data_IF_544030043124
#
_entry.id   IF_544030043124
#
_cell.length_a   1.000
_cell.length_b   1.000
_cell.length_c   1.000
_cell.angle_alpha   90.00
_cell.angle_beta   90.00
_cell.angle_gamma   90.00
#
_symmetry.space_group_name_H-M   'P 1'
#
loop_
_entity.id
_entity.type
_entity.pdbx_description
1 polymer ?
#
# COMPACT_ATOMS: atom_id res chain seq x y z
N UNK A 1 51.59 -29.25 12.25
CA UNK A 1 51.14 -29.76 11.54
C UNK A 1 49.94 -29.19 10.85
N UNK A 2 50.20 -28.58 9.73
CA UNK A 2 49.16 -28.25 8.91
C UNK A 2 47.71 -29.26 9.03
N UNK A 3 46.71 -29.15 9.23
CA UNK A 3 45.55 -30.10 8.82
C UNK A 3 44.85 -29.44 7.51
N UNK A 4 44.76 -30.47 6.31
CA UNK A 4 44.60 -30.62 5.35
C UNK A 4 43.08 -30.70 5.14
N UNK A 5 42.64 -29.10 4.52
CA UNK A 5 41.37 -29.25 3.90
C UNK A 5 40.88 -30.07 2.25
N UNK A 6 40.30 -31.49 2.81
CA UNK A 6 40.63 -31.65 1.30
C UNK A 6 39.18 -30.94 1.06
N UNK A 7 39.73 -30.61 -0.15
CA UNK A 7 38.84 -30.19 -1.37
C UNK A 7 37.89 -30.67 -1.92
N UNK A 8 36.77 -30.88 -1.73
CA UNK A 8 35.66 -32.09 -2.55
C UNK A 8 35.48 -31.68 -3.83
N UNK A 9 36.26 -32.78 -4.21
CA UNK A 9 36.93 -32.64 -6.44
C UNK A 9 35.32 -33.40 -6.50
N UNK A 10 34.33 -33.43 -6.06
CA UNK A 10 32.75 -34.38 -6.44
C UNK A 10 31.99 -33.26 -6.88
N UNK A 11 32.18 -31.63 -6.70
CA UNK A 11 30.99 -31.24 -6.76
C UNK A 11 30.41 -30.68 -8.43
N UNK A 12 31.47 -30.77 -9.72
CA UNK A 12 31.09 -30.38 -11.15
C UNK A 12 31.14 -30.83 -12.12
N UNK A 13 30.38 -32.35 -11.50
CA UNK A 13 29.87 -33.02 -12.69
C UNK A 13 28.49 -33.22 -12.66
N UNK A 14 27.46 -32.10 -12.08
CA UNK A 14 26.06 -32.27 -12.10
C UNK A 14 25.54 -31.95 -13.44
N UNK A 15 24.75 -32.46 -14.34
CA UNK A 15 24.53 -32.01 -15.80
C UNK A 15 23.20 -30.68 -15.44
N UNK A 16 23.46 -29.84 -17.13
CA UNK A 16 22.25 -29.09 -16.50
C UNK A 16 21.38 -29.00 -16.53
N UNK A 17 20.70 -28.54 -15.60
CA UNK A 17 18.90 -29.27 -16.00
C UNK A 17 18.26 -28.04 -16.14
N UNK A 18 17.90 -28.23 -17.79
CA UNK A 18 16.85 -27.27 -18.23
C UNK A 18 15.54 -27.01 -17.55
N UNK A 19 15.50 -25.63 -16.35
CA UNK A 19 14.28 -25.56 -16.38
C UNK A 19 13.06 -25.50 -17.19
N UNK A 20 11.63 -26.25 -16.58
CA UNK A 20 10.65 -26.35 -17.67
C UNK A 20 9.41 -25.42 -16.80
N UNK A 21 9.41 -25.41 -15.32
CA UNK A 21 8.58 -24.89 -15.12
C UNK A 21 8.78 -24.36 -13.62
N UNK A 22 7.55 -23.67 -13.06
CA UNK A 22 8.10 -22.62 -11.63
C UNK A 22 8.98 -23.60 -10.22
N UNK A 23 8.18 -24.96 -10.33
CA UNK A 23 8.13 -25.97 -9.17
C UNK A 23 9.87 -26.86 -9.47
N UNK A 24 10.27 -26.34 -11.02
CA UNK A 24 12.45 -26.86 -11.11
C UNK A 24 12.73 -25.70 -10.36
N UNK A 25 12.82 -23.90 -10.58
CA UNK A 25 13.30 -22.72 -10.14
C UNK A 25 13.54 -23.06 -8.53
N UNK A 26 11.84 -23.64 -7.70
CA UNK A 26 11.67 -23.77 -6.51
C UNK A 26 13.05 -25.32 -5.90
N UNK A 27 12.84 -25.46 -6.61
CA UNK A 27 13.44 -27.50 -6.42
C UNK A 27 15.30 -26.52 -6.26
N UNK A 28 15.90 -25.97 -7.64
CA UNK A 28 17.45 -25.53 -7.67
C UNK A 28 17.38 -24.48 -6.45
N UNK A 29 16.84 -23.38 -6.10
CA UNK A 29 17.35 -22.62 -4.87
C UNK A 29 16.76 -23.61 -3.98
N UNK A 30 16.03 -24.59 -3.48
CA UNK A 30 16.04 -25.29 -2.44
C UNK A 30 17.46 -25.90 -2.52
N UNK A 31 17.96 -26.85 -3.53
CA UNK A 31 18.90 -27.60 -3.31
C UNK A 31 19.81 -26.97 -3.02
N UNK A 32 19.95 -25.65 -3.73
CA UNK A 32 21.29 -24.61 -3.14
C UNK A 32 21.55 -24.07 -1.71
N UNK A 33 20.20 -23.66 -1.24
CA UNK A 33 20.43 -23.30 0.26
C UNK A 33 20.50 -24.86 1.15
N UNK A 34 20.22 -26.17 0.80
CA UNK A 34 20.52 -27.17 1.01
C UNK A 34 21.45 -27.89 1.10
N UNK A 35 22.28 -27.21 0.10
CA UNK A 35 24.30 -27.49 -0.05
C UNK A 35 24.81 -27.11 0.86
N UNK A 36 24.12 -26.31 2.08
CA UNK A 36 24.82 -25.70 3.19
C UNK A 36 23.99 -25.46 3.93
N UNK A 37 23.38 -26.13 4.83
CA UNK A 37 22.31 -26.42 5.85
C UNK A 37 23.14 -25.02 7.08
N UNK A 38 24.03 -25.46 7.65
CA UNK A 38 24.46 -23.95 8.56
C UNK A 38 25.02 -22.79 8.38
N UNK A 39 24.47 -22.43 7.07
CA UNK A 39 24.65 -20.93 6.51
C UNK A 39 23.40 -20.75 6.84
N UNK A 40 23.22 -19.24 7.33
CA UNK A 40 22.09 -18.72 7.55
C UNK A 40 21.47 -17.99 6.28
N UNK A 41 20.25 -18.31 5.70
CA UNK A 41 19.91 -17.62 4.69
C UNK A 41 19.75 -16.04 4.60
N UNK A 42 19.99 -15.75 3.55
CA UNK A 42 19.70 -14.14 3.18
C UNK A 42 18.38 -13.93 3.09
N UNK A 43 17.59 -13.12 3.88
CA UNK A 43 16.53 -12.44 3.74
C UNK A 43 16.74 -10.86 3.71
N UNK A 44 16.29 -10.95 2.17
CA UNK A 44 16.77 -9.03 2.29
C UNK A 44 15.55 -7.88 3.26
N UNK A 45 16.28 -7.22 3.71
CA UNK A 45 15.47 -6.54 4.23
C UNK A 45 14.77 -5.68 3.43
N UNK A 46 13.51 -4.77 4.01
CA UNK A 46 12.67 -4.07 2.95
C UNK A 46 13.65 -2.61 2.16
N UNK A 47 13.56 -2.75 1.30
CA UNK A 47 14.29 -1.53 0.55
C UNK A 47 13.94 -0.05 0.98
N UNK A 48 14.95 0.62 1.66
CA UNK A 48 14.91 2.21 2.39
C UNK A 48 14.37 2.99 1.43
N UNK A 49 13.81 3.86 1.38
CA UNK A 49 13.16 4.89 0.49
C UNK A 49 14.46 5.61 -0.16
N UNK A 50 14.42 6.26 -1.47
CA UNK A 50 15.11 7.12 -1.25
C UNK A 50 15.63 8.51 -1.08
N UNK A 51 16.10 8.81 0.26
CA UNK A 51 16.33 9.91 0.49
C UNK A 51 17.17 10.95 -0.15
N UNK A 52 17.11 12.09 -0.59
CA UNK A 52 18.33 13.24 -0.64
C UNK A 52 19.72 12.99 0.28
N UNK A 53 20.26 13.26 -0.11
CA UNK A 53 21.75 13.28 0.60
C UNK A 53 22.02 14.64 1.49
N UNK A 54 21.95 14.19 2.70
CA UNK A 54 21.64 15.46 3.97
C UNK A 54 22.56 16.51 3.30
N UNK A 55 22.18 17.86 2.94
CA UNK A 55 23.48 19.13 2.77
C UNK A 55 24.81 18.64 4.43
N UNK A 56 25.94 19.21 3.35
CA UNK A 56 27.26 18.91 4.64
C UNK A 56 27.00 20.25 5.71
N UNK A 57 27.32 19.70 7.03
CA UNK A 57 27.58 21.25 7.97
C UNK A 57 28.19 22.12 7.87
N UNK A 58 29.30 21.95 7.51
CA UNK A 58 30.52 22.45 7.11
C UNK A 58 30.98 22.65 5.78
N UNK A 59 30.97 23.54 4.76
CA UNK A 59 32.25 24.11 3.68
C UNK A 59 33.38 24.50 4.18
N UNK A 60 34.49 23.73 3.66
CA UNK A 60 36.13 24.14 3.63
C UNK A 60 36.27 24.90 3.54
N UNK A 61 35.89 25.03 1.61
CA UNK A 61 36.66 25.77 0.95
C UNK A 61 35.71 26.97 0.08
N UNK A 62 35.51 27.94 1.22
CA UNK A 62 34.84 29.01 0.37
C UNK A 62 35.66 30.08 0.65
N UNK A 63 35.63 30.75 -0.83
CA UNK A 63 36.35 31.66 -0.69
C UNK A 63 35.76 32.64 -0.34
N UNK A 64 36.41 33.78 -0.26
CA UNK A 64 36.09 35.24 0.59
C UNK A 64 34.83 35.89 -0.31
N UNK A 65 33.75 36.91 0.39
CA UNK A 65 32.53 37.28 -0.28
C UNK A 65 32.91 38.05 -1.41
N UNK A 66 34.11 38.64 -2.00
CA UNK A 66 34.33 39.82 -2.64
C UNK A 66 34.67 39.07 -3.90
N UNK A 67 35.26 37.85 -3.77
CA UNK A 67 36.40 36.52 -5.08
C UNK A 67 35.60 37.07 -5.94
N UNK A 68 36.12 37.24 -7.27
CA UNK A 68 35.60 37.31 -8.54
C UNK A 68 35.10 35.65 -8.43
N UNK A 69 34.46 34.90 -9.85
CA UNK A 69 34.58 33.60 -10.42
C UNK A 69 35.13 33.31 -10.71
N UNK A 70 35.36 32.16 -9.67
CA UNK A 70 36.50 30.81 -10.17
C UNK A 70 35.86 29.88 -11.39
N UNK A 71 37.18 29.54 -12.02
CA UNK A 71 36.69 28.24 -13.00
C UNK A 71 35.95 27.07 -12.42
N UNK A 72 36.00 26.67 -11.29
CA UNK A 72 35.22 25.73 -10.66
C UNK A 72 33.61 25.80 -10.27
N UNK A 73 33.52 27.42 -10.08
CA UNK A 73 32.34 27.61 -9.35
C UNK A 73 30.93 27.56 -10.25
N UNK A 74 30.92 27.32 -11.32
CA UNK A 74 29.84 26.50 -12.50
C UNK A 74 29.27 25.22 -12.48
N UNK A 75 30.86 24.09 -11.77
CA UNK A 75 30.57 23.15 -11.87
C UNK A 75 29.82 22.85 -10.20
N UNK A 76 30.45 23.79 -9.43
CA UNK A 76 29.52 24.13 -8.00
C UNK A 76 27.92 24.12 -7.78
N UNK A 77 27.99 25.12 -8.91
CA UNK A 77 26.56 25.83 -8.93
C UNK A 77 25.65 24.46 -9.69
N UNK A 78 25.94 23.62 -10.65
CA UNK A 78 25.63 22.54 -11.32
C UNK A 78 25.29 21.44 -10.33
N UNK A 79 26.22 20.76 -9.71
CA UNK A 79 25.98 20.23 -8.76
C UNK A 79 25.06 20.64 -7.33
N UNK A 80 24.98 21.72 -6.92
CA UNK A 80 24.17 22.02 -6.24
C UNK A 80 22.89 21.94 -6.48
N UNK A 81 22.54 22.94 -7.85
CA UNK A 81 21.36 23.19 -8.32
C UNK A 81 20.73 21.58 -8.68
N UNK A 82 21.05 20.54 -9.35
CA UNK A 82 20.99 18.94 -9.19
C UNK A 82 20.72 18.34 -8.38
N UNK A 83 20.87 19.00 -7.02
CA UNK A 83 20.88 18.35 -5.43
C UNK A 83 19.62 18.79 -4.73
N UNK A 84 19.44 19.96 -5.26
CA UNK A 84 18.23 20.74 -5.08
C UNK A 84 17.18 20.49 -5.01
N UNK A 85 17.61 20.56 -6.75
CA UNK A 85 15.82 20.03 -7.90
C UNK A 85 15.33 18.48 -7.70
N UNK A 86 15.96 17.68 -6.95
CA UNK A 86 16.53 16.28 -6.76
C UNK A 86 15.30 16.39 -5.22
N UNK A 87 15.84 17.22 -4.24
CA UNK A 87 15.55 17.24 -2.73
C UNK A 87 14.12 18.16 -3.18
N UNK A 88 13.77 19.00 -3.88
CA UNK A 88 12.67 19.46 -3.92
C UNK A 88 11.60 18.46 -4.85
N UNK A 89 11.95 17.91 -5.64
CA UNK A 89 11.14 17.13 -6.57
C UNK A 89 10.83 15.58 -5.46
N UNK A 90 11.68 15.14 -4.38
CA UNK A 90 11.39 14.17 -3.53
C UNK A 90 10.45 14.60 -2.70
N UNK A 91 10.09 15.77 -2.13
CA UNK A 91 9.45 16.43 -1.14
C UNK A 91 8.33 16.93 -2.03
N UNK A 92 8.24 17.06 -2.52
CA UNK A 92 6.52 17.23 -3.97
C UNK A 92 5.88 15.59 -4.21
N UNK A 93 6.41 14.73 -4.49
CA UNK A 93 6.25 13.84 -4.63
C UNK A 93 5.86 12.86 -3.45
N UNK A 94 6.55 13.23 -2.25
CA UNK A 94 6.25 12.54 -1.20
C UNK A 94 5.14 13.26 -0.31
N UNK A 95 4.38 14.31 -0.42
CA UNK A 95 3.83 15.66 -0.18
C UNK A 95 2.29 14.71 -0.58
N UNK A 96 2.39 14.90 -2.02
CA UNK A 96 1.42 13.94 -3.03
C UNK A 96 1.04 12.91 -2.14
N UNK A 97 2.38 11.67 -2.23
CA UNK A 97 2.02 10.52 -2.06
C UNK A 97 1.45 10.16 -0.15
N UNK A 98 1.61 11.39 0.56
CA UNK A 98 1.09 11.15 1.94
C UNK A 98 -0.39 11.96 1.47
N UNK A 99 -1.19 13.08 0.76
CA UNK A 99 -1.91 13.47 0.89
C UNK A 99 -3.08 12.22 0.20
N UNK A 100 -2.60 11.42 -0.56
CA UNK A 100 -3.26 10.30 -1.24
C UNK A 100 -3.72 9.29 -0.39
N UNK A 101 -2.77 8.78 0.54
CA UNK A 101 -2.60 8.16 1.80
C UNK A 101 -3.46 8.17 2.70
N UNK A 102 -3.67 9.53 2.90
CA UNK A 102 -4.24 10.10 3.77
C UNK A 102 -5.65 9.94 3.58
N UNK A 103 -5.82 10.83 2.25
CA UNK A 103 -7.55 10.50 1.59
C UNK A 103 -7.88 8.61 1.63
N UNK A 104 -7.14 7.80 1.57
CA UNK A 104 -7.38 6.66 1.27
C UNK A 104 -8.00 5.77 2.18
N UNK A 105 -7.45 6.30 3.35
CA UNK A 105 -6.99 5.72 4.82
C UNK A 105 -8.83 6.56 5.72
N UNK A 106 -9.05 7.66 5.29
CA UNK A 106 -10.20 8.17 5.62
C UNK A 106 -11.40 7.65 4.68
N UNK A 107 -11.39 7.29 3.63
CA UNK A 107 -11.92 6.73 2.69
C UNK A 107 -12.54 5.14 3.36
N UNK A 108 -11.12 4.12 3.52
CA UNK A 108 -11.46 3.21 4.29
C UNK A 108 -12.43 3.30 5.88
N UNK A 109 -11.56 4.16 6.43
CA UNK A 109 -12.39 4.67 7.76
C UNK A 109 -13.93 4.91 7.63
N UNK A 110 -14.34 5.82 6.86
CA UNK A 110 -15.94 5.84 6.65
C UNK A 110 -16.72 4.61 6.10
N UNK A 111 -16.21 4.21 4.96
CA UNK A 111 -16.65 2.71 4.75
C UNK A 111 -17.13 1.78 5.41
N UNK A 112 -15.91 1.60 6.50
CA UNK A 112 -16.05 0.31 8.10
C UNK A 112 -17.18 1.16 8.61
N UNK A 113 -17.29 2.18 8.99
CA UNK A 113 -18.41 2.98 10.16
C UNK A 113 -19.64 2.77 9.06
N UNK A 114 -19.97 3.42 8.11
CA UNK A 114 -21.27 2.59 7.56
C UNK A 114 -21.41 1.03 7.79
N UNK A 115 -20.56 0.52 7.47
CA UNK A 115 -20.95 -0.45 6.81
C UNK A 115 -21.02 -1.61 8.96
N UNK A 116 -20.42 -0.45 9.55
CA UNK A 116 -20.35 -1.59 11.09
C UNK A 116 -22.15 -0.34 11.75
N UNK A 117 -22.21 0.67 11.14
CA UNK A 117 -23.48 1.18 11.61
C UNK A 117 -24.68 0.24 10.79
N UNK A 118 -24.83 -0.01 9.26
CA UNK A 118 -25.48 -0.83 9.07
C UNK A 118 -25.93 -1.94 9.76
N UNK A 119 -24.79 -2.54 10.50
CA UNK A 119 -24.55 -4.13 10.84
C UNK A 119 -25.06 -4.03 12.15
N UNK A 120 -24.68 -2.31 13.15
CA UNK A 120 -25.02 -2.43 14.17
C UNK A 120 -26.49 -2.18 14.45
N UNK A 121 -26.97 -1.12 13.29
CA UNK A 121 -28.73 -1.63 13.53
C UNK A 121 -29.60 -3.08 12.69
N UNK A 122 -28.78 -3.37 12.17
CA UNK A 122 -29.63 -4.74 11.91
C UNK A 122 -29.46 -6.11 13.03
N UNK A 123 -28.68 -5.74 13.46
CA UNK A 123 -28.17 -7.26 14.88
C UNK A 123 -28.63 -6.02 15.97
N UNK A 124 -28.83 -5.17 16.14
CA UNK A 124 -30.02 -4.39 17.46
C UNK A 124 -31.37 -4.71 16.87
N UNK A 125 -31.82 -4.54 15.93
CA UNK A 125 -33.60 -5.05 15.53
C UNK A 125 -33.29 -7.00 16.00
N UNK A 126 -32.53 -7.37 15.89
CA UNK A 126 -32.48 -9.10 15.13
C UNK A 126 -32.24 -9.25 17.41
N UNK A 127 -31.40 -8.84 18.14
CA UNK A 127 -31.51 -8.96 19.48
C UNK A 127 -32.65 -8.72 20.02
N UNK A 128 -33.50 -7.44 19.63
CA UNK A 128 -34.97 -7.13 20.86
C UNK A 128 -35.97 -8.14 19.93
N UNK A 129 -35.72 -8.67 18.82
CA UNK A 129 -36.78 -9.61 18.66
C UNK A 129 -36.55 -11.17 19.48
N UNK A 130 -35.29 -11.27 19.48
CA UNK A 130 -34.55 -12.60 20.53
C UNK A 130 -34.96 -12.54 22.19
N UNK A 131 -34.91 -10.96 22.08
CA UNK A 131 -35.44 -10.49 23.78
C UNK A 131 -36.89 -11.05 24.08
N UNK A 132 -37.91 -10.61 23.01
CA UNK A 132 -39.37 -10.61 22.79
C UNK A 132 -39.59 -12.20 22.49
N UNK A 133 -39.14 -12.69 22.04
CA UNK A 133 -39.29 -14.18 22.14
C UNK A 133 -39.07 -14.53 22.89
N UNK A 134 -37.64 -15.14 23.94
CA UNK A 134 -37.17 -15.34 25.27
C UNK A 134 -38.20 -14.73 26.19
N UNK A 135 -38.78 -13.68 26.69
CA UNK A 135 -39.86 -13.44 27.33
C UNK A 135 -41.29 -13.65 27.11
N UNK A 136 -41.44 -14.56 26.03
CA UNK A 136 -42.52 -15.16 25.35
C UNK A 136 -42.59 -16.53 25.44
N UNK A 137 -41.45 -17.32 26.05
CA UNK A 137 -40.76 -18.57 25.98
C UNK A 137 -40.79 -18.49 27.19
N UNK A 138 -40.49 -17.71 27.95
CA UNK A 138 -39.82 -17.75 30.05
C UNK A 138 -41.30 -17.42 30.76
N UNK A 139 -42.31 -16.99 30.21
CA UNK A 139 -44.08 -16.73 30.74
C UNK A 139 -44.52 -18.35 30.58
N UNK A 140 -44.30 -19.01 32.04
CA UNK A 140 -45.25 -19.95 31.84
C UNK A 140 -46.80 -19.88 31.63
N UNK A 141 -47.55 -20.45 30.98
CA UNK A 141 -49.03 -20.65 30.29
C UNK A 141 -50.00 -20.86 31.74
N UNK A 142 -50.18 -19.78 32.52
CA UNK A 142 -51.60 -19.39 32.93
C UNK A 142 -52.42 -19.84 32.32
N UNK A 143 -53.39 -20.32 31.67
CA UNK A 143 -55.19 -20.48 31.29
C UNK A 143 -55.41 -19.63 30.08
N UNK A 144 -55.70 -20.40 29.18
CA UNK A 144 -57.11 -20.39 28.41
C UNK A 144 -58.20 -18.92 28.83
N UNK A 145 -58.17 -18.18 28.39
CA UNK A 145 -59.05 -17.75 27.49
C UNK A 145 -59.82 -16.47 26.43
N UNK A 146 -60.00 -16.14 26.04
CA UNK A 146 -60.90 -14.91 24.69
C UNK A 146 -60.33 -13.64 25.45
N UNK A 147 -59.46 -13.13 24.10
CA UNK A 147 -59.58 -11.62 23.82
C UNK A 147 -58.49 -11.51 22.80
N UNK A 148 -58.80 -11.53 21.35
CA UNK A 148 -59.13 -10.34 20.41
C UNK A 148 -58.59 -9.21 21.14
N UNK A 149 -57.56 -8.57 21.05
CA UNK A 149 -57.03 -7.34 21.14
C UNK A 149 -55.72 -7.19 20.88
N UNK A 150 -55.31 -6.78 19.27
CA UNK A 150 -54.47 -5.93 19.16
C UNK A 150 -52.95 -6.41 19.15
N UNK A 151 -52.80 -7.42 18.30
CA UNK A 151 -51.00 -7.67 17.86
C UNK A 151 -50.87 -6.60 16.73
N UNK A 152 -50.52 -5.63 17.56
CA UNK A 152 -50.20 -4.10 16.56
C UNK A 152 -48.88 -4.55 16.62
N UNK A 153 -48.18 -5.58 15.43
CA UNK A 153 -47.15 -5.57 15.23
C UNK A 153 -46.63 -4.19 14.09
N UNK A 154 -46.90 -3.23 14.87
CA UNK A 154 -45.82 -2.27 14.09
C UNK A 154 -44.75 -3.07 13.28
N UNK A 155 -45.05 -3.57 12.16
CA UNK A 155 -43.96 -3.44 10.71
C UNK A 155 -44.03 -1.90 10.23
N UNK A 156 -42.68 -1.35 11.30
CA UNK A 156 -42.25 -0.28 10.60
C UNK A 156 -41.50 -0.73 9.50
N UNK A 157 -42.26 -0.60 8.31
CA UNK A 157 -41.78 -0.31 7.24
C UNK A 157 -41.70 0.91 6.92
N UNK A 158 -40.20 1.42 7.16
CA UNK A 158 -40.16 2.58 6.43
C UNK A 158 -38.87 2.43 5.77
N UNK A 159 -39.07 2.61 4.66
CA UNK A 159 -37.89 3.02 3.51
C UNK A 159 -37.21 4.24 3.45
N UNK A 160 -35.93 3.87 3.99
CA UNK A 160 -35.00 5.42 3.49
C UNK A 160 -33.78 4.51 3.21
N UNK A 161 -33.53 5.27 1.58
CA UNK A 161 -32.18 5.48 1.05
C UNK A 161 -31.36 4.11 -0.17
N UNK A 162 -32.09 4.07 -1.04
CA UNK A 162 -31.26 3.61 -2.00
C UNK A 162 -30.00 4.70 -2.49
N UNK A 163 -28.72 3.99 -1.58
CA UNK A 163 -28.08 5.06 -2.13
C UNK A 163 -27.32 4.40 -3.84
N UNK A 164 -27.55 5.28 -4.62
CA UNK A 164 -27.27 5.45 -6.25
C UNK A 164 -25.95 5.29 -5.84
N UNK A 165 -25.15 3.81 -6.55
CA UNK A 165 -24.08 3.64 -6.79
C UNK A 165 -23.85 4.17 -8.17
N UNK A 166 -23.93 5.30 -8.76
CA UNK A 166 -23.45 5.95 -9.24
C UNK A 166 -22.09 5.86 -9.87
N UNK A 167 -21.65 4.57 -10.32
CA UNK A 167 -20.52 4.45 -10.95
C UNK A 167 -20.25 5.64 -12.18
N UNK A 168 -19.28 6.03 -11.62
CA UNK A 168 -19.02 7.18 -12.86
C UNK A 168 -18.27 6.79 -13.69
N UNK A 169 -19.27 6.58 -14.64
CA UNK A 169 -17.79 6.07 -16.06
C UNK A 169 -17.49 7.70 -16.52
N UNK A 170 -15.90 7.92 -16.13
CA UNK A 170 -15.04 8.49 -16.56
C UNK A 170 -14.61 8.31 -17.40
N UNK A 171 -14.94 8.50 -18.29
CA UNK A 171 -14.38 8.65 -20.19
C UNK A 171 -13.03 9.32 -20.16
N UNK A 172 -12.53 8.45 -19.97
CA UNK A 172 -10.99 8.31 -19.96
C UNK A 172 -10.56 8.94 -21.25
N UNK A 173 -10.82 10.22 -21.61
CA UNK A 173 -10.23 11.19 -22.94
C UNK A 173 -9.11 11.27 -22.68
N UNK A 174 -7.71 10.86 -22.42
CA UNK A 174 -6.50 11.31 -22.34
C UNK A 174 -6.60 12.22 -23.90
N UNK A 175 -5.87 13.39 -23.61
CA UNK A 175 -5.39 14.07 -24.42
C UNK A 175 -4.34 13.30 -25.18
N UNK A 176 -3.95 13.05 -26.63
CA UNK A 176 -2.37 12.97 -27.05
C UNK A 176 -2.14 14.21 -27.31
N UNK A 177 -1.13 14.24 -26.77
CA UNK A 177 0.07 15.70 -26.73
C UNK A 177 0.79 15.41 -28.56
N UNK A 178 -0.01 15.59 -29.17
CA UNK A 178 0.60 15.46 -31.12
C UNK A 178 0.52 16.72 -31.55
N UNK A 179 0.08 18.11 -31.18
CA UNK A 179 -0.52 19.19 -31.70
C UNK A 179 0.19 20.42 -31.81
N UNK A 180 1.72 20.05 -30.88
CA UNK A 180 2.73 21.71 -31.13
C UNK A 180 4.10 21.25 -31.55
N UNK A 181 4.05 20.43 -32.45
CA UNK A 181 5.70 20.57 -32.99
C UNK A 181 5.40 20.73 -34.56
N UNK A 182 4.77 21.64 -35.01
CA UNK A 182 4.74 22.59 -36.43
C UNK A 182 4.62 23.58 -36.60
N UNK A 183 5.99 24.26 -36.66
CA UNK A 183 6.01 26.08 -36.55
C UNK A 183 7.10 26.46 -36.09
N UNK A 184 8.18 26.23 -36.38
CA UNK A 184 9.21 27.28 -36.37
C UNK A 184 10.26 26.85 -37.07
N UNK A 185 10.48 27.10 -38.50
CA UNK A 185 11.15 26.63 -39.59
C UNK A 185 11.40 27.91 -40.66
N UNK A 186 11.66 29.47 -39.97
CA UNK A 186 11.66 30.24 -40.60
C UNK A 186 12.42 31.18 -40.30
N UNK A 187 13.71 31.44 -40.06
CA UNK A 187 15.10 32.69 -40.56
C UNK A 187 15.95 32.41 -40.12
#
# INVERSE_FOLDING_TARGET
>A
MESQTKKSEDADSKPVVVLKGPTDIQRLKLEKLMRNPNKEAFIPEKSKEKEPRAPHEFIRNVWGSSAGAGSGDFHVYRGVRRREYARQKFIDEKAEKTAKDQEYQKKIEQNQKAADERTAKKRAKRNKKKQKLKAKKSKPSEETTKKEENDDSEEEEDSDEEDEERSGQASDKRPTEDEERNGQASD
#
